data_IF_986735104878
#
_entry.id   IF_986735104878
#
_cell.length_a   1.000
_cell.length_b   1.000
_cell.length_c   1.000
_cell.angle_alpha   90.00
_cell.angle_beta   90.00
_cell.angle_gamma   90.00
#
_symmetry.space_group_name_H-M   'P 1'
#
loop_
_entity.id
_entity.type
_entity.pdbx_description
1 polymer ?
#
# COMPACT_ATOMS: atom_id res chain seq x y z
N UNK A 1 -12.75 9.63 -7.62
CA UNK A 1 -11.21 9.61 -7.95
C UNK A 1 -11.09 10.75 -6.90
N UNK A 2 -9.44 10.56 -6.23
CA UNK A 2 -8.64 11.33 -5.51
C UNK A 2 -8.72 12.60 -6.14
N UNK A 3 -8.52 14.52 -6.21
CA UNK A 3 -7.92 15.23 -7.09
C UNK A 3 -6.70 15.28 -6.81
N UNK A 4 -5.87 16.04 -7.65
CA UNK A 4 -4.66 16.42 -7.99
C UNK A 4 -4.12 16.99 -6.58
N UNK A 5 -4.98 18.58 -6.28
CA UNK A 5 -4.62 19.28 -5.66
C UNK A 5 -5.31 18.65 -3.77
N UNK A 6 -5.93 17.33 -3.70
CA UNK A 6 -5.96 16.34 -2.49
C UNK A 6 -4.77 15.57 -2.14
N UNK A 7 -4.15 14.89 -3.43
CA UNK A 7 -3.26 14.23 -3.69
C UNK A 7 -2.10 14.73 -3.00
N UNK A 8 -1.63 16.05 -3.59
CA UNK A 8 -0.69 16.89 -2.88
C UNK A 8 -0.62 17.08 -1.57
N UNK A 9 -1.89 17.69 -1.04
CA UNK A 9 -1.96 17.96 0.28
C UNK A 9 -1.93 17.20 1.10
N UNK A 10 -2.80 15.56 0.48
CA UNK A 10 -2.33 14.23 1.64
C UNK A 10 -1.23 13.78 1.77
N UNK A 11 -0.39 14.07 0.41
CA UNK A 11 0.96 13.35 0.63
C UNK A 11 2.33 14.62 1.56
N UNK A 12 1.75 16.06 1.70
CA UNK A 12 2.64 16.46 2.21
C UNK A 12 2.49 16.22 3.74
N UNK A 13 1.35 15.95 4.35
CA UNK A 13 0.54 15.71 5.70
C UNK A 13 1.37 14.45 5.47
N UNK A 14 1.24 13.47 5.34
CA UNK A 14 1.91 11.72 5.97
C UNK A 14 3.11 12.08 5.80
N UNK A 15 3.83 12.59 4.78
CA UNK A 15 5.69 13.13 4.53
C UNK A 15 6.26 14.03 5.92
N UNK A 16 5.48 14.72 6.41
CA UNK A 16 5.60 15.36 7.30
C UNK A 16 5.85 14.32 8.74
N UNK A 17 4.45 13.83 8.72
CA UNK A 17 4.61 13.24 10.17
C UNK A 17 5.47 11.76 9.93
N UNK A 18 5.49 11.07 8.77
CA UNK A 18 7.06 10.37 8.43
C UNK A 18 8.21 10.80 9.20
N UNK A 19 8.36 11.55 8.55
CA UNK A 19 10.00 12.91 9.01
C UNK A 19 10.48 12.81 10.59
N UNK A 20 8.65 13.25 11.12
CA UNK A 20 8.63 13.46 12.96
C UNK A 20 8.43 12.45 13.45
N UNK A 21 8.27 11.28 12.96
CA UNK A 21 8.65 9.86 13.15
C UNK A 21 9.98 9.60 13.07
N UNK A 22 10.52 9.90 12.11
CA UNK A 22 11.56 9.35 11.49
C UNK A 22 11.41 7.75 11.23
N UNK A 23 10.38 7.86 10.37
CA UNK A 23 10.01 6.38 9.51
C UNK A 23 10.41 6.84 8.23
N UNK A 24 11.06 5.86 7.42
CA UNK A 24 10.56 5.78 5.43
C UNK A 24 9.07 5.14 5.47
N UNK A 25 8.87 6.11 4.59
CA UNK A 25 7.50 5.37 3.96
C UNK A 25 7.51 5.43 2.20
N UNK A 26 6.68 4.07 1.85
CA UNK A 26 6.30 3.94 0.37
C UNK A 26 5.16 4.74 -0.05
N UNK A 27 5.17 4.79 -1.06
CA UNK A 27 3.64 5.75 -1.89
C UNK A 27 2.68 4.90 -1.68
N UNK A 28 2.52 3.72 -1.28
CA UNK A 28 1.08 2.77 -0.73
C UNK A 28 0.42 3.14 0.82
N UNK A 29 0.80 3.74 2.18
CA UNK A 29 0.67 4.07 3.27
C UNK A 29 -0.60 5.85 2.87
N UNK A 30 0.15 6.16 2.02
CA UNK A 30 -0.68 7.16 1.71
C UNK A 30 -2.21 7.08 1.61
N UNK A 31 -2.49 6.20 0.63
CA UNK A 31 -3.74 5.41 0.33
C UNK A 31 -5.05 5.12 1.47
N UNK A 32 -4.46 4.48 2.64
CA UNK A 32 -5.13 4.48 3.72
C UNK A 32 -5.59 5.58 4.38
N UNK A 33 -5.00 6.66 4.81
CA UNK A 33 -4.97 7.78 5.34
C UNK A 33 -6.44 8.90 4.78
N UNK A 34 -5.99 8.49 2.79
CA UNK A 34 -7.51 8.95 2.31
C UNK A 34 -8.53 8.22 2.23
N UNK A 35 -8.56 6.52 2.41
CA UNK A 35 -10.00 6.03 2.38
C UNK A 35 -10.55 6.66 3.30
N UNK A 36 -9.50 6.58 4.91
CA UNK A 36 -10.36 6.98 6.04
C UNK A 36 -10.97 8.20 6.36
N UNK A 37 -10.19 9.10 5.94
CA UNK A 37 -10.59 10.46 5.70
C UNK A 37 -12.15 10.80 5.23
N UNK A 38 -12.49 9.82 4.00
CA UNK A 38 -13.54 9.67 3.05
C UNK A 38 -14.40 9.20 3.50
N UNK A 39 -14.37 8.98 4.71
CA UNK A 39 -15.52 7.72 5.30
C UNK A 39 -16.08 6.61 4.96
N UNK A 40 -15.17 6.20 3.84
CA UNK A 40 -16.03 4.70 2.79
C UNK A 40 -16.43 3.61 3.76
N UNK A 41 -17.52 3.46 3.38
CA UNK A 41 -18.45 2.11 3.47
C UNK A 41 -17.22 1.15 3.47
N UNK A 42 -16.26 0.79 2.46
CA UNK A 42 -15.49 -0.27 1.83
C UNK A 42 -14.67 0.39 1.00
N UNK A 43 -13.41 -0.35 1.30
CA UNK A 43 -12.17 -0.16 0.26
C UNK A 43 -12.19 -1.20 0.31
N UNK A 44 -11.50 -1.46 -0.90
CA UNK A 44 -10.91 -2.55 -1.79
C UNK A 44 -9.16 -2.28 -1.73
N UNK A 45 -8.71 -2.79 -1.61
CA UNK A 45 -7.08 -2.91 -1.17
C UNK A 45 -6.30 -3.72 -2.20
N UNK A 46 -5.96 -3.51 -3.67
CA UNK A 46 -4.90 -4.55 -4.36
C UNK A 46 -3.47 -5.00 -3.60
N UNK A 47 -3.27 -5.51 -3.36
CA UNK A 47 -2.13 -6.16 -2.68
C UNK A 47 -0.72 -5.87 -4.30
N UNK A 48 0.15 -4.88 -3.62
CA UNK A 48 1.25 -4.72 -5.00
C UNK A 48 1.83 -6.41 -5.31
N UNK A 49 2.84 -6.71 -4.27
CA UNK A 49 3.35 -7.68 -4.85
C UNK A 49 3.14 -8.99 -3.48
N UNK A 50 2.83 -10.11 -4.24
CA UNK A 50 2.54 -11.26 -2.82
C UNK A 50 1.72 -10.53 -1.60
N UNK A 51 1.97 -10.52 -0.68
CA UNK A 51 0.97 -10.57 0.15
C UNK A 51 1.60 -10.72 1.93
N UNK A 52 2.16 -10.71 2.13
CA UNK A 52 2.81 -11.30 3.13
C UNK A 52 3.77 -10.17 3.92
N UNK A 53 4.53 -9.79 3.37
CA UNK A 53 5.40 -8.52 3.20
C UNK A 53 5.16 -7.38 2.55
N UNK A 54 3.85 -7.40 2.05
CA UNK A 54 3.53 -6.28 1.16
C UNK A 54 2.76 -5.05 1.81
N UNK A 55 3.25 -3.92 1.73
CA UNK A 55 2.49 -2.76 2.35
C UNK A 55 1.37 -2.89 2.66
N UNK A 56 0.25 -3.10 1.76
CA UNK A 56 -0.93 -3.13 2.39
C UNK A 56 -1.58 -3.96 3.22
N UNK A 57 -0.65 -4.90 3.39
CA UNK A 57 -0.87 -6.42 4.56
C UNK A 57 -0.92 -5.53 6.36
N UNK A 58 -1.08 -4.45 6.10
CA UNK A 58 -1.50 -3.82 7.39
C UNK A 58 -2.83 -4.03 7.90
N UNK A 59 -3.37 -4.33 7.45
CA UNK A 59 -5.04 -4.61 8.29
C UNK A 59 -5.13 -5.60 9.07
N UNK A 60 -5.35 -6.23 10.35
CA UNK A 60 -5.11 -7.32 11.08
C UNK A 60 -6.51 -8.35 10.76
N UNK A 61 -7.39 -7.92 10.50
CA UNK A 61 -8.43 -8.43 10.39
C UNK A 61 -9.44 -7.88 8.79
N UNK A 62 -9.04 -8.35 8.18
CA UNK A 62 -9.80 -7.69 6.66
C UNK A 62 -11.26 -8.27 6.80
N UNK A 63 -12.55 -7.90 6.18
CA UNK A 63 -13.80 -8.40 6.15
C UNK A 63 -13.79 -9.26 5.16
N UNK A 64 -12.99 -9.62 4.04
CA UNK A 64 -13.00 -10.29 3.16
C UNK A 64 -11.58 -10.57 2.30
N UNK A 65 -10.83 -11.46 1.74
CA UNK A 65 -10.01 -11.49 1.28
C UNK A 65 -9.55 -12.14 0.02
N UNK A 66 -9.11 -11.78 -1.09
CA UNK A 66 -9.33 -12.38 -2.12
C UNK A 66 -8.09 -13.00 -2.86
N UNK A 67 -8.02 -13.78 -3.26
CA UNK A 67 -6.83 -14.52 -3.66
C UNK A 67 -7.03 -14.72 -5.21
N UNK A 68 -6.40 -14.18 -5.84
CA UNK A 68 -6.66 -14.60 -7.78
C UNK A 68 -6.20 -15.74 -8.29
N UNK A 69 -6.23 -15.64 -9.53
CA UNK A 69 -5.75 -16.86 -10.34
C UNK A 69 -4.12 -16.78 -10.17
N UNK A 70 -3.36 -17.66 -9.29
CA UNK A 70 -2.30 -18.19 -9.13
C UNK A 70 -0.99 -19.07 -10.20
N UNK A 71 0.20 -18.08 -10.43
CA UNK A 71 0.38 -18.56 -12.29
C UNK A 71 2.28 -18.04 -11.51
N UNK A 72 3.44 -18.91 -12.17
CA UNK A 72 4.27 -18.49 -12.27
C UNK A 72 4.70 -17.74 -13.21
N UNK A 73 5.27 -16.28 -12.60
CA UNK A 73 5.98 -15.37 -13.20
C UNK A 73 7.32 -15.60 -13.68
N UNK A 74 7.11 -15.48 -14.71
CA UNK A 74 8.48 -15.47 -15.78
C UNK A 74 9.25 -14.47 -15.61
N UNK A 75 10.20 -14.75 -15.36
CA UNK A 75 11.94 -13.63 -15.49
C UNK A 75 12.17 -13.41 -14.04
N UNK A 76 11.75 -13.72 -12.92
CA UNK A 76 12.60 -13.66 -11.68
C UNK A 76 13.67 -14.74 -11.75
N UNK A 77 15.12 -14.58 -11.76
CA UNK A 77 16.04 -15.31 -11.28
C UNK A 77 16.32 -15.27 -10.03
N UNK A 78 16.54 -16.23 -9.58
CA UNK A 78 17.17 -16.30 -7.78
C UNK A 78 18.98 -16.05 -7.76
N UNK A 79 18.92 -16.07 -9.25
CA UNK A 79 20.63 -16.13 -9.19
C UNK A 79 21.69 -14.96 -9.06
N UNK A 80 20.79 -14.05 -8.91
CA UNK A 80 21.28 -13.18 -8.71
C UNK A 80 21.65 -11.76 -7.52
N UNK A 81 20.84 -12.44 -6.87
CA UNK A 81 20.39 -12.50 -5.15
C UNK A 81 22.12 -12.91 -4.29
N UNK A 82 23.23 -13.82 -4.85
CA UNK A 82 23.56 -14.68 -4.31
C UNK A 82 25.50 -14.30 -4.59
N UNK A 83 25.73 -13.19 -5.10
CA UNK A 83 26.67 -12.77 -5.12
C UNK A 83 27.25 -11.41 -4.14
#
# INVERSE_FOLDING_TARGET
MISEEALVSLYNRVIQAAEELSVSLSFFEIAFSYFSEEEVDWAVIETGLGGRLDATNIIPSPRCTIITSIGKKEGCNREEERK
#
